data_IF_704305758427
#
_entry.id   IF_704305758427
#
_cell.length_a   1.000
_cell.length_b   1.000
_cell.length_c   1.000
_cell.angle_alpha   90.00
_cell.angle_beta   90.00
_cell.angle_gamma   90.00
#
_symmetry.space_group_name_H-M   'P 1'
#
loop_
_entity.id
_entity.type
_entity.pdbx_description
1 polymer ?
#
# COMPACT_ATOMS: atom_id res chain seq x y z
N UNK A 1 29.79 14.92 79.23
CA UNK A 1 29.52 12.94 78.75
C UNK A 1 27.78 12.80 79.05
N UNK A 2 27.70 12.88 77.51
CA UNK A 2 25.93 12.55 77.17
C UNK A 2 25.88 11.28 76.44
N UNK A 3 25.15 10.41 77.44
CA UNK A 3 24.76 8.78 76.47
C UNK A 3 23.70 9.02 75.46
N UNK A 4 23.98 8.70 74.58
CA UNK A 4 23.10 8.63 73.34
C UNK A 4 22.78 7.14 73.19
N UNK A 5 21.57 6.31 73.62
CA UNK A 5 21.34 4.95 73.55
C UNK A 5 20.02 5.22 72.08
N UNK A 6 20.76 4.28 71.22
CA UNK A 6 19.81 3.84 70.04
C UNK A 6 18.52 2.81 70.11
N UNK A 7 17.90 2.50 69.16
CA UNK A 7 17.01 1.87 68.78
C UNK A 7 15.94 2.61 67.95
N UNK A 8 15.77 2.66 66.69
CA UNK A 8 15.86 1.51 65.66
C UNK A 8 14.57 1.47 64.47
N UNK A 9 14.67 2.08 63.29
CA UNK A 9 13.42 0.84 62.31
C UNK A 9 13.82 1.44 61.44
N UNK A 10 13.60 0.39 59.95
CA UNK A 10 14.07 0.49 58.31
C UNK A 10 13.44 1.18 57.69
N UNK A 11 13.58 2.13 57.27
CA UNK A 11 13.28 2.78 56.19
C UNK A 11 13.59 2.60 54.65
N UNK A 12 12.31 2.46 53.39
CA UNK A 12 12.98 2.14 52.50
C UNK A 12 13.58 3.15 51.09
N UNK A 13 14.35 3.02 50.62
CA UNK A 13 14.91 3.50 49.02
C UNK A 13 14.05 4.35 48.00
N UNK A 14 13.67 5.95 48.63
CA UNK A 14 13.30 5.94 47.16
C UNK A 14 13.59 6.55 45.89
N UNK A 15 13.31 5.94 45.51
CA UNK A 15 13.51 6.12 44.19
C UNK A 15 12.97 7.88 43.50
N UNK A 16 13.55 8.68 43.53
CA UNK A 16 12.82 10.08 42.46
C UNK A 16 12.13 9.94 41.48
N UNK A 17 10.92 9.91 40.83
CA UNK A 17 10.23 10.02 40.62
C UNK A 17 10.03 11.45 39.80
N UNK A 18 10.86 11.36 38.50
CA UNK A 18 10.66 12.58 37.72
C UNK A 18 9.00 13.07 37.27
N UNK A 19 8.27 13.86 37.56
CA UNK A 19 7.18 14.14 36.87
C UNK A 19 7.61 14.54 35.63
N UNK A 20 7.02 14.09 34.38
CA UNK A 20 6.82 14.23 33.12
C UNK A 20 5.50 14.62 32.99
N UNK A 21 4.91 16.13 32.68
CA UNK A 21 4.24 17.29 32.01
C UNK A 21 3.49 16.37 31.25
N UNK A 22 2.33 16.11 31.70
CA UNK A 22 1.35 15.26 30.50
C UNK A 22 1.25 16.17 29.33
N UNK A 23 1.59 16.29 27.84
CA UNK A 23 0.78 17.11 27.25
C UNK A 23 -0.16 16.02 26.73
N UNK A 24 -1.41 16.24 26.71
CA UNK A 24 -2.55 15.26 26.59
C UNK A 24 -2.54 15.40 25.30
N UNK A 25 -2.74 15.25 24.11
CA UNK A 25 -2.84 15.08 22.65
C UNK A 25 -3.33 13.78 22.19
N UNK A 26 -3.30 12.37 22.94
CA UNK A 26 -3.91 11.37 21.73
C UNK A 26 -5.30 11.61 21.59
N UNK A 27 -5.82 11.85 20.59
CA UNK A 27 -6.95 11.39 19.58
C UNK A 27 -7.15 10.23 20.00
N UNK A 28 -8.13 9.33 20.71
CA UNK A 28 -8.35 8.32 20.74
C UNK A 28 -8.38 7.81 18.98
N UNK A 29 -8.03 6.75 18.76
CA UNK A 29 -8.28 5.77 17.54
C UNK A 29 -9.23 5.45 17.89
N UNK A 30 -10.46 5.72 17.63
CA UNK A 30 -12.13 5.73 18.12
C UNK A 30 -12.37 3.99 17.61
N UNK A 31 -12.37 2.98 18.13
CA UNK A 31 -13.01 1.89 17.89
C UNK A 31 -13.79 2.16 16.94
N UNK A 32 -13.21 1.83 15.17
CA UNK A 32 -13.59 1.71 14.11
C UNK A 32 -14.90 0.67 14.32
N UNK A 33 -16.26 1.24 13.88
CA UNK A 33 -17.39 0.50 13.52
C UNK A 33 -17.10 -0.85 13.51
N UNK A 34 -18.22 -2.03 14.05
CA UNK A 34 -18.40 -3.37 14.07
C UNK A 34 -19.18 -3.71 12.89
N UNK A 35 -18.28 -3.15 11.64
CA UNK A 35 -18.62 -3.62 10.23
C UNK A 35 -17.13 -3.50 9.46
N UNK A 36 -16.79 -4.90 8.67
CA UNK A 36 -15.37 -4.91 7.85
C UNK A 36 -15.80 -4.07 7.06
N UNK A 37 -14.97 -2.82 6.60
CA UNK A 37 -14.86 -1.66 5.68
C UNK A 37 -14.94 -2.61 4.62
N UNK A 38 -15.91 -1.70 3.37
CA UNK A 38 -15.82 -2.42 2.51
C UNK A 38 -14.07 -1.82 1.69
N UNK A 39 -13.18 -3.19 1.39
CA UNK A 39 -12.43 -3.01 0.86
C UNK A 39 -12.05 -2.59 -0.65
N UNK A 40 -11.52 -1.46 -1.36
CA UNK A 40 -11.04 -1.48 -2.71
C UNK A 40 -10.73 -2.98 -3.57
N UNK A 41 -11.87 -2.79 -4.62
CA UNK A 41 -11.95 -4.22 -5.37
C UNK A 41 -10.48 -3.96 -6.34
N UNK A 42 -9.20 -3.19 -6.06
CA UNK A 42 -8.34 -3.28 -6.66
C UNK A 42 -7.01 -3.16 -5.55
N UNK A 43 -5.83 -3.76 -6.66
CA UNK A 43 -4.65 -3.23 -5.98
C UNK A 43 -3.51 -3.49 -6.72
N UNK A 44 -1.96 -3.40 -6.61
CA UNK A 44 -0.94 -2.49 -7.34
C UNK A 44 -1.43 -1.10 -7.83
N UNK A 45 -0.16 -1.05 -8.60
CA UNK A 45 -0.31 0.81 -8.65
C UNK A 45 -0.57 0.91 -9.91
N UNK A 46 -0.21 2.52 -10.12
CA UNK A 46 -0.59 3.49 -11.70
C UNK A 46 0.74 2.87 -11.86
N UNK A 47 1.15 2.72 -13.44
CA UNK A 47 1.96 2.10 -14.03
C UNK A 47 2.24 2.40 -15.89
N UNK A 48 4.13 2.15 -15.83
CA UNK A 48 3.60 2.54 -17.36
C UNK A 48 3.36 1.41 -18.24
N UNK A 49 2.02 1.01 -18.76
CA UNK A 49 1.53 0.37 -19.39
C UNK A 49 2.24 0.72 -20.64
N UNK A 50 1.91 1.63 -21.21
CA UNK A 50 2.40 2.20 -22.70
C UNK A 50 3.45 2.02 -23.10
N UNK A 51 4.50 1.42 -22.21
CA UNK A 51 6.04 1.70 -22.34
C UNK A 51 6.56 2.70 -22.55
N UNK A 52 6.12 4.14 -22.81
CA UNK A 52 6.30 5.48 -22.74
C UNK A 52 7.47 5.94 -21.35
N UNK A 53 7.53 5.43 -20.74
CA UNK A 53 7.90 6.12 -19.11
C UNK A 53 6.86 6.79 -18.23
N UNK A 54 6.19 7.20 -18.72
CA UNK A 54 4.66 7.75 -17.60
C UNK A 54 3.77 6.80 -17.39
N UNK A 55 3.12 7.22 -15.68
CA UNK A 55 2.44 6.40 -14.83
C UNK A 55 1.28 6.28 -15.64
N UNK A 56 0.30 4.97 -16.40
CA UNK A 56 -0.78 5.40 -16.80
C UNK A 56 -1.67 4.34 -15.71
N UNK A 57 -3.25 4.68 -16.41
CA UNK A 57 -4.45 3.97 -15.35
C UNK A 57 -5.05 2.90 -16.16
N UNK A 58 -5.35 1.65 -15.64
CA UNK A 58 -6.03 0.34 -16.11
C UNK A 58 -7.37 0.57 -15.23
N UNK A 59 -8.37 0.19 -15.82
CA UNK A 59 -9.52 0.53 -15.57
C UNK A 59 -10.52 -1.10 -16.26
N UNK A 60 -11.18 -1.24 -15.59
CA UNK A 60 -13.00 -1.80 -16.02
C UNK A 60 -13.98 -0.97 -16.10
N UNK A 61 -14.41 -1.16 -17.45
CA UNK A 61 -15.57 -0.47 -17.76
C UNK A 61 -16.61 -0.77 -16.91
N UNK A 62 -17.47 -0.31 -15.99
CA UNK A 62 -18.76 -1.21 -15.29
C UNK A 62 -19.48 -2.00 -16.18
N UNK A 63 -20.24 -1.07 -17.77
CA UNK A 63 -21.37 -1.42 -18.13
C UNK A 63 -21.02 -2.47 -19.45
N UNK A 64 -19.51 -2.45 -19.75
CA UNK A 64 -19.37 -3.11 -21.05
C UNK A 64 -18.11 -4.31 -20.59
N UNK A 65 -17.55 -4.06 -18.94
CA UNK A 65 -16.70 -5.78 -19.12
C UNK A 65 -15.71 -5.25 -19.65
N UNK A 66 -15.35 -4.02 -20.25
CA UNK A 66 -13.94 -3.56 -20.87
C UNK A 66 -12.84 -3.44 -20.24
N UNK A 67 -11.74 -3.85 -20.45
CA UNK A 67 -10.30 -3.81 -19.71
C UNK A 67 -9.86 -2.95 -20.77
N UNK A 68 -9.73 -1.13 -19.75
CA UNK A 68 -9.84 0.10 -20.32
C UNK A 68 -8.21 0.42 -19.97
N UNK A 69 -6.94 1.00 -21.00
CA UNK A 69 -5.93 1.38 -20.71
C UNK A 69 -6.65 3.16 -21.08
N UNK A 70 -6.03 3.91 -19.51
CA UNK A 70 -6.14 5.46 -19.78
C UNK A 70 -4.76 5.98 -19.72
N UNK A 71 -4.09 6.27 -21.19
CA UNK A 71 -2.78 6.47 -21.11
C UNK A 71 -1.88 7.96 -20.80
N UNK A 72 -1.48 8.38 -19.87
CA UNK A 72 -0.86 9.22 -19.30
C UNK A 72 -0.64 10.07 -20.91
N UNK A 73 -0.78 11.33 -20.62
CA UNK A 73 -0.45 12.66 -21.22
C UNK A 73 1.57 12.89 -21.64
N UNK A 74 1.82 12.03 -21.37
CA UNK A 74 3.26 13.03 -20.75
C UNK A 74 3.47 14.43 -20.21
N UNK A 75 2.41 14.92 -19.87
CA UNK A 75 2.09 16.21 -18.90
C UNK A 75 1.54 15.81 -18.16
N UNK A 76 2.05 15.99 -16.83
CA UNK A 76 0.26 16.56 -15.79
C UNK A 76 -0.33 17.95 -16.05
N UNK A 77 -1.34 17.92 -16.57
CA UNK A 77 -1.81 19.29 -17.00
C UNK A 77 -3.50 18.64 -16.25
N UNK A 78 -3.68 18.53 -15.54
CA UNK A 78 -5.39 18.63 -15.09
C UNK A 78 -6.29 17.65 -15.66
N UNK A 79 -7.07 17.96 -15.94
CA UNK A 79 -8.14 17.04 -17.04
C UNK A 79 -7.25 16.18 -18.45
N UNK A 80 -6.49 17.22 -18.99
CA UNK A 80 -5.44 16.36 -20.08
C UNK A 80 -4.24 15.48 -19.26
N UNK A 81 -4.26 15.37 -18.34
CA UNK A 81 -3.61 14.59 -17.78
C UNK A 81 -3.62 12.55 -18.45
N UNK A 82 -4.48 12.60 -18.20
CA UNK A 82 -5.46 11.22 -18.96
C UNK A 82 -6.43 11.26 -20.05
N UNK A 83 -6.19 12.06 -21.22
CA UNK A 83 -7.00 12.33 -22.16
C UNK A 83 -7.80 11.56 -23.12
N UNK A 84 -7.60 10.28 -22.83
CA UNK A 84 -8.68 9.29 -23.30
C UNK A 84 -7.76 7.97 -23.13
N UNK A 85 -8.94 7.08 -23.33
CA UNK A 85 -8.44 5.72 -23.42
C UNK A 85 -8.57 5.14 -24.40
N UNK A 86 -7.67 3.56 -24.37
CA UNK A 86 -8.23 2.55 -25.37
C UNK A 86 -8.84 0.68 -24.64
N UNK A 87 -9.21 0.18 -25.10
CA UNK A 87 -9.52 -0.77 -25.07
C UNK A 87 -8.95 -2.10 -25.03
N UNK A 88 -7.93 -2.68 -24.12
CA UNK A 88 -7.25 -3.80 -23.86
C UNK A 88 -7.55 -5.13 -23.74
N UNK A 89 -9.09 -5.06 -23.80
CA UNK A 89 -9.70 -6.55 -23.19
C UNK A 89 -10.62 -6.33 -23.31
N UNK A 90 -11.77 -7.47 -23.67
CA UNK A 90 -12.95 -7.71 -23.18
C UNK A 90 -13.27 -9.11 -22.42
N UNK A 91 -14.58 -8.99 -21.75
CA UNK A 91 -14.92 -10.13 -20.69
C UNK A 91 -14.38 -10.27 -19.54
N UNK A 92 -14.08 -8.82 -18.85
CA UNK A 92 -13.46 -8.89 -17.90
C UNK A 92 -14.46 -8.91 -16.29
N UNK A 93 -15.77 -8.89 -16.98
CA UNK A 93 -17.35 -8.83 -15.70
C UNK A 93 -17.35 -9.81 -15.12
N UNK A 94 -16.35 -11.12 -15.11
CA UNK A 94 -16.30 -12.27 -14.64
C UNK A 94 -15.05 -12.34 -13.08
N UNK A 95 -14.46 -11.17 -13.04
CA UNK A 95 -13.71 -10.83 -11.97
C UNK A 95 -13.95 -10.25 -11.31
N UNK A 96 -13.67 -9.94 -10.01
CA UNK A 96 -14.22 -9.16 -8.72
C UNK A 96 -12.98 -8.56 -7.96
N UNK A 97 -11.64 -8.55 -8.45
CA UNK A 97 -10.54 -8.00 -8.14
C UNK A 97 -9.83 -8.16 -9.42
N UNK A 98 -8.82 -6.84 -9.77
CA UNK A 98 -7.89 -6.53 -10.81
C UNK A 98 -6.79 -5.68 -10.01
N UNK A 99 -5.94 -5.75 -10.69
CA UNK A 99 -4.39 -5.00 -9.99
C UNK A 99 -3.24 -5.76 -11.28
N UNK A 100 -2.64 -4.60 -10.77
CA UNK A 100 -1.13 -4.47 -11.33
C UNK A 100 0.21 -4.90 -10.59
N UNK A 101 1.08 -6.09 -11.41
CA UNK A 101 2.12 -6.29 -10.92
C UNK A 101 3.31 -6.90 -11.85
N UNK A 102 4.36 -6.71 -11.82
CA UNK A 102 5.56 -7.39 -12.14
C UNK A 102 5.42 -9.05 -11.96
N UNK A 103 4.99 -9.97 -12.59
CA UNK A 103 4.94 -11.29 -11.70
C UNK A 103 6.31 -11.89 -12.16
N UNK A 104 6.47 -12.26 -13.53
CA UNK A 104 7.52 -12.63 -14.50
C UNK A 104 8.80 -11.90 -14.43
N UNK A 105 8.77 -10.93 -13.70
CA UNK A 105 10.36 -10.20 -13.90
C UNK A 105 10.73 -9.52 -14.86
N UNK A 106 10.29 -9.32 -15.70
CA UNK A 106 10.57 -8.71 -17.24
C UNK A 106 10.62 -7.01 -17.13
N UNK A 107 10.03 -6.30 -15.59
CA UNK A 107 9.85 -4.87 -15.55
C UNK A 107 8.58 -4.34 -16.46
N UNK A 108 7.73 -4.99 -16.89
CA UNK A 108 6.65 -4.45 -17.52
C UNK A 108 5.36 -4.94 -16.51
N UNK A 109 4.77 -4.24 -16.22
CA UNK A 109 3.14 -4.54 -15.60
C UNK A 109 2.45 -5.47 -15.93
N UNK A 110 2.07 -6.94 -15.52
CA UNK A 110 1.49 -7.84 -15.84
C UNK A 110 -0.40 -7.06 -15.23
N UNK A 111 -1.56 -8.01 -15.24
CA UNK A 111 -2.50 -8.01 -14.97
C UNK A 111 -2.48 -9.48 -14.10
N UNK A 112 -2.76 -9.07 -12.86
CA UNK A 112 -3.43 -9.68 -12.07
C UNK A 112 -4.90 -9.82 -11.77
N UNK A 113 -5.85 -10.70 -11.77
CA UNK A 113 -7.31 -10.56 -11.65
C UNK A 113 -7.45 -11.48 -10.61
N UNK A 114 -8.72 -11.54 -10.10
CA UNK A 114 -9.31 -12.67 -9.66
C UNK A 114 -10.81 -13.04 -9.48
N UNK A 115 -11.23 -14.59 -9.59
CA UNK A 115 -13.08 -14.55 -10.19
C UNK A 115 -13.53 -14.72 -8.62
N UNK A 116 -14.88 -14.63 -8.44
CA UNK A 116 -15.31 -14.63 -7.27
C UNK A 116 -15.44 -16.12 -6.67
N UNK A 117 -15.19 -16.94 -7.62
CA UNK A 117 -14.61 -18.39 -7.03
C UNK A 117 -13.26 -18.33 -6.53
N UNK A 118 -12.19 -17.49 -6.25
CA UNK A 118 -10.99 -17.60 -5.63
C UNK A 118 -9.88 -18.21 -6.87
N UNK A 119 -10.09 -18.35 -8.42
CA UNK A 119 -8.99 -18.37 -9.16
C UNK A 119 -8.47 -16.84 -9.44
N UNK A 120 -7.11 -16.78 -9.12
CA UNK A 120 -6.26 -15.71 -9.41
C UNK A 120 -5.42 -16.14 -10.56
N UNK A 121 -5.53 -15.15 -11.30
CA UNK A 121 -5.21 -15.79 -13.25
C UNK A 121 -4.22 -14.17 -13.29
N UNK A 122 -2.78 -14.71 -14.14
CA UNK A 122 -1.65 -13.58 -14.57
C UNK A 122 -2.20 -13.47 -16.10
N UNK A 123 -2.30 -12.46 -16.67
CA UNK A 123 -2.51 -11.82 -17.85
C UNK A 123 -0.90 -10.85 -18.29
N UNK A 124 0.13 -11.38 -19.07
CA UNK A 124 1.09 -10.91 -18.95
C UNK A 124 1.46 -9.98 -20.26
N UNK A 125 2.42 -8.95 -19.43
CA UNK A 125 2.22 -7.37 -20.36
C UNK A 125 3.53 -8.58 -21.84
N UNK A 126 2.41 -8.16 -23.00
CA UNK A 126 3.16 -9.16 -24.15
C UNK A 126 4.60 -7.91 -24.89
N UNK A 127 4.41 -6.42 -24.28
CA UNK A 127 5.40 -5.95 -25.00
C UNK A 127 4.52 -4.81 -25.94
N UNK A 128 3.34 -4.74 -26.47
CA UNK A 128 2.49 -4.34 -27.34
C UNK A 128 2.23 -2.70 -26.25
N UNK A 129 2.43 -1.62 -27.21
CA UNK A 129 2.26 -0.65 -26.60
C UNK A 129 0.53 0.21 -26.39
N UNK A 130 -0.29 -0.90 -27.09
CA UNK A 130 -1.73 -0.29 -27.68
C UNK A 130 -2.82 -1.35 -28.01
N UNK A 131 -3.69 -1.48 -27.71
CA UNK A 131 -4.73 -2.35 -28.21
C UNK A 131 -4.94 -3.65 -27.37
N UNK A 132 -5.84 -4.27 -27.36
CA UNK A 132 -6.07 -5.89 -27.11
C UNK A 132 -4.93 -6.98 -27.13
N UNK A 133 -4.16 -6.66 -27.73
CA UNK A 133 -2.91 -7.67 -27.78
C UNK A 133 -2.07 -7.10 -26.50
N UNK A 134 -2.23 -6.09 -25.94
CA UNK A 134 -1.22 -5.54 -24.69
C UNK A 134 -0.81 -6.46 -23.63
N UNK A 135 -1.80 -7.65 -23.39
CA UNK A 135 -1.80 -9.02 -22.54
C UNK A 135 -1.66 -10.04 -23.01
N UNK A 136 -1.09 -11.17 -22.34
CA UNK A 136 -1.84 -12.56 -22.87
C UNK A 136 -2.95 -12.95 -22.61
N UNK A 137 -3.13 -14.03 -23.59
CA UNK A 137 -4.21 -15.24 -22.41
C UNK A 137 -3.74 -15.15 -21.17
N UNK A 138 -5.01 -15.16 -20.43
CA UNK A 138 -5.00 -15.73 -18.78
C UNK A 138 -4.19 -17.21 -18.78
N UNK A 139 -3.39 -17.12 -17.32
CA UNK A 139 -2.63 -18.04 -16.99
C UNK A 139 -3.04 -18.45 -15.46
N UNK A 140 -3.82 -19.58 -14.93
CA UNK A 140 -3.98 -20.02 -13.80
C UNK A 140 -3.43 -20.11 -12.64
N UNK A 141 -2.66 -18.69 -12.25
CA UNK A 141 -1.53 -18.60 -10.90
C UNK A 141 -2.00 -18.83 -9.40
N UNK A 142 -2.94 -19.33 -9.15
CA UNK A 142 -3.47 -19.35 -7.84
C UNK A 142 -5.22 -20.12 -7.97
N UNK A 143 -5.65 -20.56 -6.80
CA UNK A 143 -6.58 -20.91 -6.40
C UNK A 143 -7.32 -20.84 -4.68
N UNK A 144 -8.37 -20.79 -4.71
CA UNK A 144 -8.46 -20.30 -3.42
C UNK A 144 -8.48 -18.94 -2.63
N UNK A 145 -8.12 -17.39 -3.32
CA UNK A 145 -7.79 -16.51 -3.26
C UNK A 145 -8.74 -15.53 -2.56
N UNK A 146 -10.08 -15.92 -2.83
CA UNK A 146 -11.46 -15.34 -2.40
C UNK A 146 -11.90 -15.37 -0.73
N UNK A 147 -10.65 -15.74 -0.35
CA UNK A 147 -10.51 -15.71 1.28
C UNK A 147 -9.62 -14.13 1.57
N UNK A 148 -9.35 -13.46 0.71
CA UNK A 148 -8.76 -12.41 0.75
C UNK A 148 -9.52 -11.22 0.50
N UNK A 149 -9.81 -10.40 1.34
CA UNK A 149 -10.53 -9.15 1.16
C UNK A 149 -9.70 -8.28 0.44
N UNK A 150 -8.45 -7.78 0.69
CA UNK A 150 -7.29 -6.94 0.09
C UNK A 150 -5.88 -7.57 -0.61
N UNK A 151 -5.62 -7.11 -1.61
CA UNK A 151 -4.26 -7.85 -2.26
C UNK A 151 -3.65 -6.98 -2.37
N UNK A 152 -2.10 -6.56 -2.37
CA UNK A 152 -1.11 -5.50 -3.02
C UNK A 152 -0.19 -6.31 -3.88
N UNK A 153 0.82 -5.03 -3.93
CA UNK A 153 1.97 -6.06 -4.91
C UNK A 153 3.14 -5.38 -4.65
N UNK A 154 4.32 -6.18 -3.87
CA UNK A 154 5.41 -5.57 -4.23
C UNK A 154 6.95 -5.97 -4.14
N UNK A 155 7.63 -6.42 -4.96
CA UNK A 155 8.93 -7.05 -4.37
C UNK A 155 9.97 -6.88 -3.06
N UNK A 156 9.51 -7.51 -2.30
CA UNK A 156 10.48 -7.90 -0.85
C UNK A 156 11.27 -8.23 -0.97
N UNK A 157 11.56 -9.45 -1.90
CA UNK A 157 13.32 -9.57 -1.29
C UNK A 157 14.79 -8.96 -2.46
N UNK A 158 14.02 -8.22 -3.43
CA UNK A 158 14.35 -7.90 -4.51
C UNK A 158 14.77 -8.40 -5.83
N UNK A 159 14.37 -9.54 -5.76
CA UNK A 159 14.38 -10.15 -6.80
C UNK A 159 14.30 -10.31 -8.14
N UNK A 160 13.14 -8.72 -8.45
CA UNK A 160 12.92 -8.60 -9.34
C UNK A 160 11.05 -8.76 -9.87
N UNK A 161 10.72 -9.66 -8.95
CA UNK A 161 9.30 -10.13 -9.37
C UNK A 161 8.64 -9.69 -7.95
N UNK A 162 7.41 -9.26 -8.06
CA UNK A 162 6.56 -8.70 -7.20
C UNK A 162 5.84 -10.13 -6.76
N UNK A 163 5.83 -9.82 -4.95
CA UNK A 163 5.55 -10.60 -3.99
C UNK A 163 3.92 -9.88 -3.93
N UNK A 164 2.67 -11.05 -3.14
CA UNK A 164 1.72 -10.42 -2.63
C UNK A 164 1.59 -10.16 -1.36
N UNK A 165 0.84 -9.48 -0.87
CA UNK A 165 0.29 -8.78 0.34
C UNK A 165 -1.02 -9.33 0.72
N UNK A 166 -1.79 -9.98 1.26
CA UNK A 166 -2.80 -10.39 1.16
C UNK A 166 -3.40 -10.51 2.38
N UNK A 167 -4.77 -9.83 2.87
CA UNK A 167 -5.50 -9.91 4.01
C UNK A 167 -6.61 -10.67 3.75
N UNK A 168 -6.67 -11.50 4.93
CA UNK A 168 -7.88 -12.48 5.18
C UNK A 168 -9.31 -11.44 5.72
N UNK A 169 -10.04 -12.02 4.64
CA UNK A 169 -11.61 -11.22 4.97
C UNK A 169 -11.91 -11.75 6.18
N UNK A 170 -12.00 -13.12 6.98
CA UNK A 170 -12.38 -13.26 8.11
C UNK A 170 -11.81 -12.81 9.47
N UNK A 171 -10.75 -13.15 9.32
CA UNK A 171 -9.49 -12.16 10.08
C UNK A 171 -8.79 -10.79 10.67
N UNK A 172 -8.65 -9.96 9.33
CA UNK A 172 -8.27 -8.95 8.81
C UNK A 172 -6.33 -9.07 9.25
N UNK A 173 -6.04 -10.86 9.01
CA UNK A 173 -4.70 -10.98 9.00
C UNK A 173 -3.90 -10.79 8.06
N UNK A 174 -2.84 -10.01 7.92
CA UNK A 174 -2.38 -9.72 7.03
C UNK A 174 -0.67 -11.05 6.64
N UNK A 175 -0.93 -11.80 5.18
CA UNK A 175 0.05 -12.71 4.79
C UNK A 175 0.98 -11.61 3.83
N UNK A 176 2.27 -12.54 3.44
CA UNK A 176 3.23 -12.53 2.47
C UNK A 176 3.54 -13.40 1.91
N UNK A 177 3.02 -13.67 0.71
CA UNK A 177 3.18 -14.79 -0.17
C UNK A 177 4.15 -14.64 -0.86
N UNK A 178 5.24 -15.28 -1.30
CA UNK A 178 6.59 -14.94 -1.84
C UNK A 178 6.55 -15.42 -3.48
N UNK A 179 6.65 -14.50 -4.43
CA UNK A 179 6.76 -15.18 -5.56
C UNK A 179 7.74 -16.40 -6.32
N UNK A 180 7.47 -17.35 -6.39
CA UNK A 180 8.28 -18.17 -6.96
C UNK A 180 9.21 -17.96 -8.07
N UNK A 181 8.25 -17.44 -8.84
CA UNK A 181 8.84 -17.82 -10.29
C UNK A 181 8.03 -18.17 -11.19
N UNK A 182 7.19 -18.93 -10.59
CA UNK A 182 6.23 -20.18 -11.31
C UNK A 182 5.17 -19.40 -12.04
N UNK A 183 5.00 -19.64 -13.34
CA UNK A 183 3.67 -18.89 -13.94
C UNK A 183 2.83 -20.34 -14.01
N UNK A 184 1.88 -20.47 -12.72
CA UNK A 184 1.19 -21.81 -12.10
C UNK A 184 0.58 -21.54 -10.85
N UNK A 185 -0.64 -22.33 -10.69
CA UNK A 185 -0.71 -22.42 -9.51
C UNK A 185 -0.14 -22.79 -8.47
N UNK A 186 1.52 -22.68 -8.73
CA UNK A 186 2.49 -22.64 -7.55
C UNK A 186 3.35 -20.96 -7.32
N UNK A 187 2.70 -20.53 -8.41
CA UNK A 187 3.22 -19.17 -8.56
C UNK A 187 3.78 -18.43 -6.92
N UNK A 188 2.75 -18.50 -5.84
CA UNK A 188 2.98 -18.04 -5.23
C UNK A 188 3.59 -19.02 -3.50
N UNK A 189 3.94 -18.63 -2.61
CA UNK A 189 4.27 -19.54 -1.88
C UNK A 189 3.29 -20.26 -0.45
N UNK A 190 2.83 -20.62 -0.35
CA UNK A 190 1.70 -21.56 0.59
C UNK A 190 2.83 -22.85 1.78
N UNK A 191 2.40 -22.49 2.68
CA UNK A 191 1.77 -21.39 3.60
C UNK A 191 2.51 -19.65 3.36
N UNK A 192 1.29 -18.49 2.96
CA UNK A 192 1.78 -17.27 3.24
C UNK A 192 2.57 -17.45 4.88
N UNK A 193 3.31 -16.36 4.82
CA UNK A 193 4.17 -15.82 6.05
C UNK A 193 3.09 -14.66 6.81
N UNK A 194 2.92 -14.99 7.83
CA UNK A 194 2.16 -13.73 8.77
C UNK A 194 2.61 -12.64 9.00
N UNK A 195 2.38 -11.59 8.51
CA UNK A 195 2.77 -10.40 9.18
C UNK A 195 1.99 -9.99 10.16
N UNK A 196 1.06 -9.69 10.41
CA UNK A 196 0.51 -9.28 10.96
C UNK A 196 -1.18 -9.52 11.19
N UNK A 197 -1.76 -9.29 12.84
CA UNK A 197 -3.13 -9.36 12.88
C UNK A 197 -3.70 -8.28 13.60
N UNK A 198 -5.21 -8.56 12.82
CA UNK A 198 -6.35 -7.34 13.34
C UNK A 198 -6.01 -6.73 12.45
N UNK A 199 -6.10 -6.31 11.26
CA UNK A 199 -6.39 -5.21 10.65
C UNK A 199 -7.63 -4.93 9.52
N UNK A 200 -8.49 -5.42 10.46
CA UNK A 200 -9.72 -5.54 9.84
C UNK A 200 -10.49 -3.75 9.35
N UNK A 201 -9.94 -2.96 10.27
CA UNK A 201 -10.41 -1.32 9.92
C UNK A 201 -9.51 -0.66 8.62
N UNK A 202 -8.47 -1.40 8.42
CA UNK A 202 -7.91 -0.55 6.81
C UNK A 202 -9.64 -1.16 5.88
N UNK A 203 -9.20 0.38 5.10
CA UNK A 203 -9.54 -0.14 3.83
C UNK A 203 -8.75 -0.18 2.54
N UNK A 204 -7.38 -0.02 2.00
CA UNK A 204 -6.51 -0.03 1.65
C UNK A 204 -5.84 0.30 1.52
N UNK A 205 -3.81 -0.10 1.52
CA UNK A 205 -2.62 0.30 1.73
C UNK A 205 -1.71 -0.34 0.68
N UNK A 206 -0.40 0.42 0.51
CA UNK A 206 0.37 -0.06 -0.57
C UNK A 206 1.91 0.25 0.23
N UNK A 207 2.51 -0.03 -0.40
CA UNK A 207 4.35 -0.29 0.58
C UNK A 207 5.05 0.54 -0.56
N UNK A 208 5.88 1.69 -0.22
CA UNK A 208 6.72 2.32 -1.30
C UNK A 208 7.66 3.23 -0.39
N UNK A 209 9.00 3.61 -1.03
CA UNK A 209 9.52 4.29 0.01
C UNK A 209 9.52 6.04 -0.29
N UNK A 210 8.01 6.51 0.45
CA UNK A 210 7.38 7.70 0.35
C UNK A 210 8.29 8.52 1.15
N UNK A 211 10.00 8.37 1.85
CA UNK A 211 10.41 9.16 2.33
C UNK A 211 11.68 9.47 2.13
N UNK A 212 12.20 8.54 0.81
CA UNK A 212 13.26 7.85 0.54
C UNK A 212 14.41 7.99 0.76
N UNK A 213 14.40 7.10 2.53
CA UNK A 213 15.19 6.96 3.46
C UNK A 213 15.79 5.19 2.91
N UNK A 214 15.87 4.74 1.74
CA UNK A 214 15.63 3.18 1.45
C UNK A 214 14.95 2.08 1.76
N UNK A 215 13.69 1.90 2.51
CA UNK A 215 13.20 1.18 3.11
C UNK A 215 11.75 1.60 2.44
N UNK A 216 11.22 0.56 2.26
CA UNK A 216 9.79 0.18 1.85
C UNK A 216 8.37 0.82 3.48
N UNK A 217 8.31 2.03 3.36
CA UNK A 217 7.11 2.74 3.91
C UNK A 217 5.59 2.12 3.75
N UNK A 218 5.08 1.70 4.31
CA UNK A 218 3.72 1.52 4.10
C UNK A 218 2.70 3.17 4.33
N UNK A 219 2.11 3.64 3.34
CA UNK A 219 0.93 4.08 2.99
C UNK A 219 -0.77 3.11 2.93
N UNK A 220 -1.48 3.52 4.01
CA UNK A 220 -2.97 3.63 4.15
C UNK A 220 -3.93 4.55 4.57
N UNK A 221 -5.08 4.04 4.85
CA UNK A 221 -6.01 4.47 5.06
C UNK A 221 -7.19 3.55 5.62
N UNK A 222 -7.70 4.07 6.90
CA UNK A 222 -8.50 3.49 7.79
C UNK A 222 -10.08 3.87 6.96
N UNK A 223 -10.18 4.32 6.30
CA UNK A 223 -11.64 5.33 5.71
C UNK A 223 -11.95 6.25 5.56
N UNK A 224 -11.14 6.95 7.26
CA UNK A 224 -11.25 8.45 7.51
C UNK A 224 -10.09 8.94 7.25
N UNK A 225 -8.71 8.21 7.77
CA UNK A 225 -7.49 8.83 7.82
C UNK A 225 -7.10 8.21 7.21
N UNK A 226 -5.90 8.40 6.48
CA UNK A 226 -4.81 8.55 5.58
C UNK A 226 -3.40 8.80 6.44
N UNK A 227 -2.42 7.76 6.57
CA UNK A 227 -1.17 7.48 6.75
C UNK A 227 0.00 7.07 6.46
N UNK A 228 1.12 7.25 6.88
CA UNK A 228 2.07 6.94 6.39
C UNK A 228 2.93 6.05 7.45
N UNK A 229 3.29 5.19 7.82
CA UNK A 229 4.33 4.47 8.32
C UNK A 229 5.63 4.06 7.90
N UNK A 230 6.73 4.94 8.44
CA UNK A 230 7.69 5.23 7.59
C UNK A 230 8.21 3.73 7.94
N UNK A 231 9.13 2.89 7.14
CA UNK A 231 9.94 1.51 7.15
C UNK A 231 10.79 2.05 8.35
N UNK A 232 11.70 1.31 9.09
CA UNK A 232 12.42 1.37 9.79
C UNK A 232 13.79 0.42 9.49
N UNK A 233 14.83 1.29 9.44
CA UNK A 233 16.40 0.62 9.22
C UNK A 233 16.77 -0.63 10.20
N UNK A 234 16.85 -1.77 9.66
CA UNK A 234 17.48 -3.21 10.37
C UNK A 234 18.04 -2.39 11.87
N UNK A 235 17.55 -2.67 12.84
CA UNK A 235 18.88 -2.41 13.90
C UNK A 235 19.59 -3.75 13.87
N UNK A 236 20.96 -3.32 13.01
CA UNK A 236 22.19 -4.02 13.42
C UNK A 236 22.94 -3.45 12.32
N UNK A 237 22.49 -2.63 11.44
CA UNK A 237 22.89 -1.52 10.13
C UNK A 237 23.76 -0.23 10.37
N UNK A 238 25.12 -0.66 11.55
CA UNK A 238 25.75 0.77 11.61
C UNK A 238 26.45 1.03 10.20
N UNK A 239 25.69 2.11 9.53
CA UNK A 239 26.81 3.29 8.79
C UNK A 239 27.84 2.92 8.83
N UNK A 240 28.77 1.94 7.96
CA UNK A 240 30.17 2.57 8.04
C UNK A 240 30.14 2.45 6.54
N UNK A 241 31.33 3.91 6.40
CA UNK A 241 30.79 4.11 5.02
C UNK A 241 31.75 3.32 3.91
N UNK A 242 31.75 3.20 2.25
CA UNK A 242 32.22 2.25 1.54
C UNK A 242 30.90 1.29 1.28
N UNK A 243 29.77 1.39 0.09
CA UNK A 243 30.33 0.83 -0.91
C UNK A 243 28.62 1.17 -1.42
N UNK A 244 28.79 2.20 -3.02
CA UNK A 244 27.84 1.97 -3.18
C UNK A 244 27.21 0.74 -4.06
N UNK A 245 26.53 0.00 -3.58
CA UNK A 245 25.35 -1.52 -4.22
C UNK A 245 24.58 -0.75 -3.56
N UNK A 246 22.94 -0.72 -4.05
CA UNK A 246 21.84 -1.10 -3.38
C UNK A 246 21.50 -2.10 -1.96
N UNK A 247 20.94 -1.86 -0.82
CA UNK A 247 20.59 -2.58 0.01
C UNK A 247 19.62 -3.00 -0.38
N UNK A 248 19.18 -4.43 -0.47
CA UNK A 248 18.36 -5.19 -0.67
C UNK A 248 16.99 -4.77 -0.07
N UNK A 249 15.68 -4.38 -0.62
CA UNK A 249 14.51 -4.05 0.42
C UNK A 249 14.63 -5.57 1.43
N UNK A 250 14.27 -5.26 2.57
CA UNK A 250 13.77 -6.70 3.00
C UNK A 250 12.60 -5.77 4.28
N UNK A 251 11.35 -5.98 4.75
CA UNK A 251 10.26 -5.53 5.60
C UNK A 251 10.85 -5.28 6.94
N UNK A 252 11.13 -4.35 7.26
CA UNK A 252 10.95 -4.13 8.63
C UNK A 252 9.90 -4.43 9.49
N UNK A 253 9.71 -4.75 11.20
CA UNK A 253 8.57 -4.60 11.66
C UNK A 253 7.74 -4.19 11.71
N UNK A 254 6.56 -3.93 10.52
CA UNK A 254 5.72 -2.91 10.35
C UNK A 254 4.41 -2.91 11.97
N UNK A 255 4.56 -2.06 12.44
CA UNK A 255 3.46 -2.21 14.01
C UNK A 255 2.24 -2.85 13.93
N UNK A 256 1.80 -3.64 14.85
CA UNK A 256 -0.02 -4.14 14.45
C UNK A 256 -0.75 -2.70 15.07
N UNK A 257 -1.80 -2.57 14.03
CA UNK A 257 -2.64 -1.45 14.27
C UNK A 257 -3.70 -2.44 15.19
N UNK A 258 -2.79 -1.59 16.89
CA UNK A 258 -3.98 -2.17 18.14
C UNK A 258 -2.91 -2.41 19.45
N UNK A 259 -1.23 -2.21 19.25
CA UNK A 259 -0.54 -2.55 20.48
C UNK A 259 -0.37 -1.55 21.48
N UNK A 260 -0.87 -1.06 21.81
CA UNK A 260 0.04 0.12 23.03
C UNK A 260 0.75 -0.75 23.98
N UNK A 261 2.10 -0.57 23.47
CA UNK A 261 3.73 -1.00 23.98
C UNK A 261 3.52 -0.96 25.50
N UNK A 262 3.38 -2.45 26.34
CA UNK A 262 4.01 -2.77 27.41
C UNK A 262 5.26 -3.58 27.33
N UNK A 263 6.13 -3.71 26.94
CA UNK A 263 7.55 -3.96 27.55
C UNK A 263 8.40 -3.00 26.69
N UNK A 264 9.82 -2.91 27.77
CA UNK A 264 10.79 -2.32 27.61
C UNK A 264 11.68 -3.57 26.43
N UNK A 265 12.36 -2.36 25.77
CA UNK A 265 13.41 -3.06 24.67
C UNK A 265 12.64 -3.98 23.19
N UNK A 266 11.88 -3.05 23.09
CA UNK A 266 11.43 -2.61 21.60
C UNK A 266 12.17 -1.07 20.79
N UNK A 267 12.84 -1.68 19.81
CA UNK A 267 13.34 -0.40 19.37
C UNK A 267 12.09 0.28 18.51
N UNK A 268 11.95 1.72 18.92
CA UNK A 268 10.77 2.53 18.68
C UNK A 268 10.49 2.70 17.17
N UNK A 269 9.14 1.59 17.23
CA UNK A 269 8.67 2.02 15.72
C UNK A 269 8.56 3.22 15.59
N UNK A 270 8.92 3.85 14.55
CA UNK A 270 8.29 5.14 13.61
C UNK A 270 6.86 5.37 13.74
N UNK A 271 6.23 6.38 14.71
CA UNK A 271 4.83 6.50 14.87
C UNK A 271 4.37 6.72 13.16
N UNK A 272 3.00 6.29 13.19
CA UNK A 272 2.29 6.64 11.62
C UNK A 272 2.16 7.95 11.46
N UNK A 273 2.57 8.39 10.52
CA UNK A 273 2.61 9.92 10.35
C UNK A 273 1.17 10.33 9.76
N UNK A 274 0.32 10.94 10.04
CA UNK A 274 -1.63 11.31 10.02
C UNK A 274 -1.02 12.06 8.33
N UNK A 275 -1.37 11.64 7.07
CA UNK A 275 -1.43 12.82 6.56
C UNK A 275 -2.68 13.34 5.37
N UNK A 276 -3.78 12.84 6.07
CA UNK A 276 -5.03 13.65 5.93
C UNK A 276 -6.12 12.92 6.48
N UNK A 277 -7.67 13.42 6.51
CA UNK A 277 -8.95 13.47 7.21
C UNK A 277 -9.34 13.20 5.96
N UNK A 278 -11.25 12.29 5.94
CA UNK A 278 -11.75 12.62 5.26
C UNK A 278 -12.08 11.55 4.09
N UNK A 279 -11.20 10.61 4.11
CA UNK A 279 -10.98 10.17 3.16
C UNK A 279 -12.19 9.05 2.93
N UNK A 280 -13.06 8.84 3.64
CA UNK A 280 -14.25 8.19 3.22
C UNK A 280 -14.55 9.11 2.17
N UNK A 281 -14.33 9.69 1.65
CA UNK A 281 -15.24 10.23 -0.04
C UNK A 281 -14.79 9.49 -1.08
N UNK A 282 -13.29 9.11 -1.08
CA UNK A 282 -12.58 8.40 -2.21
C UNK A 282 -13.17 6.57 -1.98
N UNK A 283 -13.18 6.19 -3.23
CA UNK A 283 -13.80 4.68 -3.43
C UNK A 283 -12.56 4.13 -3.96
N UNK A 284 -11.33 4.70 -4.60
CA UNK A 284 -10.31 4.13 -5.09
C UNK A 284 -8.93 5.03 -4.98
N UNK A 285 -8.12 4.50 -4.42
CA UNK A 285 -6.54 5.24 -3.94
C UNK A 285 -5.48 4.20 -4.95
N UNK A 286 -4.47 5.02 -5.40
CA UNK A 286 -3.68 4.37 -6.20
C UNK A 286 -1.95 5.44 -5.68
N UNK A 287 -1.02 4.79 -6.00
CA UNK A 287 0.11 5.75 -6.02
C UNK A 287 0.59 5.89 -7.14
N UNK A 288 1.64 6.63 -7.69
CA UNK A 288 2.53 6.71 -8.70
C UNK A 288 3.29 7.95 -8.91
N UNK A 289 4.22 8.07 -9.07
CA UNK A 289 5.25 9.35 -9.44
C UNK A 289 4.17 10.09 -10.68
N UNK A 290 3.17 11.24 -10.83
CA UNK A 290 2.40 11.04 -12.12
C UNK A 290 2.75 12.54 -12.69
N UNK A 291 3.68 13.40 -11.64
CA UNK A 291 3.85 14.58 -12.14
C UNK A 291 5.41 14.50 -12.57
N UNK A 292 6.71 13.65 -12.20
CA UNK A 292 7.78 13.31 -12.76
C UNK A 292 8.90 13.70 -11.89
N UNK A 293 8.68 14.09 -10.95
CA UNK A 293 9.52 15.09 -9.29
C UNK A 293 10.37 13.81 -8.84
N UNK A 294 9.64 12.85 -9.12
CA UNK A 294 10.38 11.66 -8.51
C UNK A 294 9.59 10.88 -7.05
N UNK A 295 8.31 11.43 -6.62
CA UNK A 295 7.83 11.12 -5.71
C UNK A 295 6.94 10.64 -6.03
N UNK A 296 5.94 9.74 -5.05
CA UNK A 296 4.76 8.98 -5.43
C UNK A 296 4.31 9.50 -5.30
N UNK A 297 2.88 10.20 -5.98
CA UNK A 297 1.51 11.00 -5.85
C UNK A 297 0.76 10.18 -5.64
N UNK A 298 -1.03 10.55 -5.14
CA UNK A 298 -1.48 9.77 -4.78
C UNK A 298 -2.55 9.95 -5.99
N UNK A 299 -3.13 9.35 -6.47
CA UNK A 299 -4.27 9.49 -7.28
C UNK A 299 -5.51 8.76 -6.52
N UNK A 300 -6.67 9.71 -6.73
CA UNK A 300 -7.57 9.20 -6.21
C UNK A 300 -8.69 9.70 -6.90
N UNK A 301 -9.45 8.34 -6.75
CA UNK A 301 -11.54 8.77 -7.15
C UNK A 301 -12.14 9.08 -6.11
N UNK A 302 -13.20 9.96 -6.27
CA UNK A 302 -14.18 10.42 -5.22
C UNK A 302 -15.45 9.60 -5.76
N UNK A 303 -16.47 9.39 -4.97
CA UNK A 303 -17.58 8.83 -4.90
C UNK A 303 -18.59 9.62 -5.62
N UNK A 304 -17.84 10.78 -6.19
CA UNK A 304 -18.60 11.84 -7.03
C UNK A 304 -18.63 11.86 -8.23
N UNK A 305 -17.81 10.65 -8.55
CA UNK A 305 -16.79 10.25 -10.20
C UNK A 305 -15.91 11.45 -10.56
N UNK A 306 -15.25 11.78 -9.99
CA UNK A 306 -13.74 12.76 -10.06
C UNK A 306 -12.63 11.84 -9.93
N UNK A 307 -11.44 12.60 -10.49
CA UNK A 307 -9.99 11.98 -10.53
C UNK A 307 -9.13 13.27 -9.95
N UNK A 308 -8.72 13.01 -8.81
CA UNK A 308 -7.74 14.22 -8.43
C UNK A 308 -6.43 13.30 -8.30
N UNK A 309 -5.14 13.87 -8.67
CA UNK A 309 -4.21 13.66 -8.20
C UNK A 309 -3.62 14.65 -7.00
N UNK A 310 -2.79 13.76 -6.27
CA UNK A 310 -2.54 14.87 -4.49
C UNK A 310 -1.07 14.65 -4.85
N UNK A 311 -0.47 15.61 -5.16
CA UNK A 311 1.02 15.73 -5.86
C UNK A 311 2.11 15.70 -4.42
N UNK A 312 3.14 14.62 -4.13
CA UNK A 312 3.68 14.59 -3.21
C UNK A 312 4.27 15.64 -3.13
N UNK A 313 4.88 16.57 -1.47
CA UNK A 313 5.27 17.88 -1.61
C UNK A 313 6.97 17.25 -1.56
N UNK A 314 7.44 16.27 -1.65
CA UNK A 314 8.85 16.10 -1.35
C UNK A 314 9.32 15.70 -0.10
N UNK A 315 8.44 15.61 1.00
CA UNK A 315 8.79 15.30 2.18
C UNK A 315 7.31 15.03 2.98
N UNK A 316 7.65 13.91 4.07
CA UNK A 316 6.71 13.41 5.06
C UNK A 316 6.45 14.45 5.91
N UNK A 317 5.72 15.21 6.05
CA UNK A 317 5.60 16.47 6.86
C UNK A 317 4.27 16.34 7.63
N UNK A 318 3.52 15.13 7.97
CA UNK A 318 2.04 15.20 8.62
C UNK A 318 0.73 15.21 7.45
N UNK A 319 0.64 15.97 7.86
CA UNK A 319 -1.21 16.68 6.63
C UNK A 319 -0.43 17.40 5.57
N UNK A 320 0.81 17.93 5.80
CA UNK A 320 1.32 18.74 4.10
C UNK A 320 2.26 17.83 3.84
N UNK A 321 2.74 16.37 3.90
CA UNK A 321 2.99 15.54 2.89
C UNK A 321 2.37 15.42 1.39
N UNK A 322 0.94 15.66 1.18
CA UNK A 322 0.28 16.17 -0.15
C UNK A 322 0.20 17.69 0.21
N UNK A 323 0.27 17.96 -1.95
CA UNK A 323 0.09 19.47 -2.15
C UNK A 323 -1.45 19.23 -2.38
N UNK A 324 -1.88 20.35 -2.70
CA UNK A 324 -3.19 20.64 -2.89
C UNK A 324 -3.65 20.09 -4.21
N UNK A 325 -4.89 19.25 -3.69
CA UNK A 325 -5.18 18.47 -5.01
C UNK A 325 -5.50 19.09 -6.56
N UNK A 326 -5.28 17.99 -7.63
CA UNK A 326 -5.74 18.49 -9.33
C UNK A 326 -6.62 17.60 -9.59
N UNK A 327 -7.58 18.62 -9.90
CA UNK A 327 -8.57 17.26 -10.76
C UNK A 327 -8.15 16.86 -12.10
N UNK A 328 -8.03 16.06 -12.21
CA UNK A 328 -7.43 15.04 -13.32
C UNK A 328 -8.20 14.42 -14.27
N UNK A 329 -9.67 14.33 -14.05
CA UNK A 329 -10.72 14.18 -14.98
C UNK A 329 -12.18 13.62 -13.96
N UNK A 330 -13.23 13.83 -14.68
CA UNK A 330 -14.81 13.85 -14.21
C UNK A 330 -14.96 12.55 -15.13
N UNK A 331 -16.36 11.57 -14.49
CA UNK A 331 -16.85 10.78 -15.18
C UNK A 331 -16.68 9.27 -14.77
N UNK A 332 -15.32 9.01 -14.01
CA UNK A 332 -14.79 8.08 -13.83
C UNK A 332 -15.71 7.07 -12.83
N UNK A 333 -16.60 7.45 -12.73
CA UNK A 333 -17.99 6.65 -11.93
C UNK A 333 -18.33 4.87 -13.09
N UNK A 334 -17.83 5.43 -14.72
CA UNK A 334 -17.92 5.07 -15.20
C UNK A 334 -17.24 3.16 -15.34
N UNK A 335 -16.44 3.45 -14.49
CA UNK A 335 -15.61 2.44 -14.28
C UNK A 335 -15.66 1.97 -12.95
N UNK A 336 -15.96 1.15 -12.76
CA UNK A 336 -16.12 0.26 -11.27
C UNK A 336 -14.82 -0.45 -10.51
N UNK A 337 -13.39 -0.50 -11.36
CA UNK A 337 -12.13 -1.34 -10.90
C UNK A 337 -10.99 0.04 -11.26
N UNK A 338 -10.38 0.46 -10.68
CA UNK A 338 -9.18 1.28 -11.21
C UNK A 338 -8.00 0.33 -10.78
N UNK A 339 -7.03 0.37 -10.90
CA UNK A 339 -5.70 0.11 -10.97
C UNK A 339 -4.22 0.53 -11.35
#
# INVERSE_FOLDING_TARGET
MSLGRGIGSTARRLLRAATATAVAGVVLLGAAGTGAADPINSGGRAADITLDGWPDLVARNKSSGRLMVYPHSGRFSGTDTFPSAFTAGWGWDGMDWIGTADVNGDQRKDIVARTKSGELYAYLHSGATRGSSIYTTKILIGTHWNINDLLTFVDIDGDGREDVFARRAGTGDLYAYRNTGSLDTGMFANPGKPITQNWQGLRWFQFSDLNRDGHLDMIAHDGYTMFVTPGEPRTGEQRTGEQRTAPKPKLGKIPNAGQTARSAAAAEATQPVVTGWGWDIADTVLIADVNKDGYEDLIARMKDGKLYVYPHSGSLNGTATFSPRVLVGWGWEINDIIT
#
